data_IF_317503250538
#
_entry.id   IF_317503250538
#
_cell.length_a   1.000
_cell.length_b   1.000
_cell.length_c   1.000
_cell.angle_alpha   90.00
_cell.angle_beta   90.00
_cell.angle_gamma   90.00
#
_symmetry.space_group_name_H-M   'P 1'
#
loop_
_entity.id
_entity.type
_entity.pdbx_description
1 polymer ?
#
# COMPACT_ATOMS: atom_id res chain seq x y z
N UNK A 1 6.28 -5.07 2.55
CA UNK A 1 5.02 -5.25 3.68
C UNK A 1 4.94 -4.24 4.83
N UNK A 2 3.81 -3.56 4.85
CA UNK A 2 4.46 -2.43 6.10
C UNK A 2 2.95 -2.97 7.37
N UNK A 3 3.36 -3.02 8.44
CA UNK A 3 2.71 -4.06 9.61
C UNK A 3 2.35 -2.93 10.66
N UNK A 4 1.21 -2.75 11.82
CA UNK A 4 1.12 -2.08 12.74
C UNK A 4 0.74 -0.69 12.18
N UNK A 5 0.21 -0.54 10.75
CA UNK A 5 -0.43 0.58 10.54
C UNK A 5 -2.04 0.80 11.31
N UNK A 6 -2.30 2.00 11.55
CA UNK A 6 -3.38 2.58 12.55
C UNK A 6 -4.61 2.31 11.80
N UNK A 7 -5.57 1.77 12.34
CA UNK A 7 -6.88 0.66 11.41
C UNK A 7 -7.67 2.55 11.29
N UNK A 8 -7.67 3.46 11.50
CA UNK A 8 -8.43 4.59 11.03
C UNK A 8 -7.43 4.88 10.15
N UNK A 9 -6.82 4.82 9.32
CA UNK A 9 -5.94 5.35 8.12
C UNK A 9 -6.71 4.61 7.07
N UNK A 10 -7.40 5.25 6.15
CA UNK A 10 -7.70 5.08 4.83
C UNK A 10 -6.65 4.71 3.80
N UNK A 11 -6.85 4.06 2.54
CA UNK A 11 -5.86 4.03 1.78
C UNK A 11 -5.40 4.93 1.03
N UNK A 12 -6.29 5.97 0.88
CA UNK A 12 -6.13 7.57 0.52
C UNK A 12 -5.40 8.25 1.61
N UNK A 13 -5.18 8.15 2.69
CA UNK A 13 -4.47 8.82 3.51
C UNK A 13 -3.48 8.50 3.80
N UNK A 14 -3.21 6.80 4.00
CA UNK A 14 -1.81 6.05 3.86
C UNK A 14 -0.99 6.45 2.82
N UNK A 15 -1.56 6.23 1.58
CA UNK A 15 -0.75 6.90 0.36
C UNK A 15 -0.56 8.03 0.77
N UNK A 16 -0.75 9.16 0.56
CA UNK A 16 -0.87 10.98 0.42
C UNK A 16 0.45 11.05 1.92
N UNK A 17 0.62 10.19 2.55
CA UNK A 17 1.53 10.32 3.76
C UNK A 17 3.09 9.78 2.76
N UNK A 18 2.90 8.67 2.28
CA UNK A 18 3.77 7.75 1.67
C UNK A 18 4.28 8.68 0.20
N UNK A 19 3.60 9.27 -0.29
CA UNK A 19 3.89 10.44 -1.69
C UNK A 19 4.62 11.36 -0.80
N UNK A 20 3.80 12.22 0.32
CA UNK A 20 4.53 13.45 0.55
C UNK A 20 5.68 12.95 1.21
N UNK A 21 6.39 12.21 1.90
CA UNK A 21 7.49 11.69 2.16
C UNK A 21 8.70 11.60 0.99
N UNK A 22 7.92 11.77 -0.20
CA UNK A 22 8.95 11.44 -1.57
C UNK A 22 8.82 10.31 -1.85
N UNK A 23 8.17 9.55 -1.79
CA UNK A 23 7.86 8.37 -2.47
C UNK A 23 6.88 7.93 -3.49
N UNK A 24 7.11 9.41 -3.82
CA UNK A 24 5.68 9.53 -5.41
C UNK A 24 6.47 8.69 -6.34
N UNK A 25 5.44 7.87 -7.60
CA UNK A 25 6.10 7.12 -8.33
C UNK A 25 7.68 6.29 -8.24
N UNK A 26 7.52 5.95 -6.88
CA UNK A 26 8.56 5.08 -6.87
C UNK A 26 7.79 3.47 -6.90
N UNK A 27 6.60 2.70 -6.84
CA UNK A 27 5.53 2.10 -6.84
C UNK A 27 4.85 1.32 -7.53
N UNK A 28 4.85 0.62 -7.89
CA UNK A 28 3.83 0.03 -9.37
C UNK A 28 2.69 -0.90 -8.41
N UNK A 29 2.82 -0.78 -7.33
CA UNK A 29 1.58 -1.61 -6.29
C UNK A 29 1.29 -1.13 -5.14
N UNK A 30 0.06 -0.67 -4.66
CA UNK A 30 -0.01 -0.49 -3.46
C UNK A 30 -1.76 -1.83 -3.09
N UNK A 31 -1.56 -1.83 -1.79
CA UNK A 31 -2.68 -2.43 -0.99
C UNK A 31 -2.85 -2.41 -0.11
N UNK A 32 -4.00 -1.59 0.61
CA UNK A 32 -4.41 -1.89 2.05
C UNK A 32 -5.52 -2.68 2.34
N UNK A 33 -5.63 -3.87 2.81
CA UNK A 33 -6.97 -4.58 2.97
C UNK A 33 -7.73 -3.99 4.10
N UNK A 34 -9.01 -3.77 3.63
CA UNK A 34 -9.62 -2.94 4.47
C UNK A 34 -11.00 -4.22 4.24
N UNK A 35 -11.34 -4.01 6.26
CA UNK A 35 -12.69 -4.97 6.97
C UNK A 35 -13.70 -4.37 6.20
N UNK A 36 -14.58 -5.10 5.06
CA UNK A 36 -15.85 -4.24 5.00
C UNK A 36 -16.73 -4.38 6.06
N UNK A 37 -16.96 -4.95 6.91
CA UNK A 37 -17.65 -4.90 8.24
C UNK A 37 -17.80 -3.59 9.09
N UNK A 38 -16.48 -3.19 8.94
CA UNK A 38 -15.94 -2.06 10.27
C UNK A 38 -15.04 -0.74 9.36
N UNK A 39 -15.30 -1.19 7.91
CA UNK A 39 -14.65 -0.12 6.97
C UNK A 39 -13.53 0.24 7.59
N UNK A 40 -12.98 -0.33 8.09
CA UNK A 40 -11.48 -0.16 8.63
C UNK A 40 -10.30 -0.85 7.92
N UNK A 41 -9.19 -0.16 7.87
CA UNK A 41 -7.99 -1.27 7.31
C UNK A 41 -7.40 -2.46 8.32
N UNK A 42 -7.01 -3.38 8.06
CA UNK A 42 -6.32 -4.40 8.62
C UNK A 42 -5.21 -4.37 9.68
N UNK A 43 -4.57 -3.59 9.97
CA UNK A 43 -3.27 -2.93 10.39
C UNK A 43 -1.97 -3.26 9.38
N UNK A 44 -2.27 -3.68 8.04
CA UNK A 44 -0.89 -4.02 7.67
C UNK A 44 -1.29 -4.13 5.97
N UNK A 45 -0.53 -3.56 5.10
CA UNK A 45 -0.48 -3.32 3.52
C UNK A 45 0.71 -3.81 3.06
N UNK A 46 0.82 -3.77 1.78
CA UNK A 46 1.68 -4.12 0.47
C UNK A 46 2.06 -2.82 -0.52
N UNK A 47 3.43 -2.72 -0.74
CA UNK A 47 3.92 -1.99 -1.44
C UNK A 47 4.85 -2.71 -2.44
N UNK A 48 4.99 -2.96 -3.69
CA UNK A 48 5.71 -3.31 -4.49
C UNK A 48 6.66 -2.14 -5.27
N UNK A 49 7.78 -1.94 -4.85
CA UNK A 49 8.80 -0.58 -5.41
C UNK A 49 9.45 -1.13 -6.78
N UNK A 50 9.68 -0.63 -7.56
CA UNK A 50 10.13 -0.60 -8.99
C UNK A 50 11.90 -1.31 -8.75
N UNK A 51 12.53 -0.83 -7.41
CA UNK A 51 13.57 -1.57 -7.38
C UNK A 51 13.75 -2.04 -5.84
N UNK A 52 14.47 -2.99 -5.46
CA UNK A 52 15.20 -3.14 -3.98
C UNK A 52 15.90 -2.07 -3.30
N UNK A 53 16.40 -1.22 -4.20
CA UNK A 53 16.95 -0.17 -3.50
C UNK A 53 16.03 1.23 -3.09
N UNK A 54 14.77 1.22 -3.72
CA UNK A 54 14.11 2.13 -3.12
C UNK A 54 12.84 1.32 -2.28
N UNK A 55 12.89 0.45 -2.04
CA UNK A 55 12.00 -0.83 -0.74
C UNK A 55 13.41 -0.32 0.40
N UNK A 56 14.07 -0.35 -0.45
CA UNK A 56 15.21 -0.15 1.08
C UNK A 56 14.89 1.22 1.88
N UNK A 57 15.23 2.43 1.23
CA UNK A 57 15.33 3.64 1.25
C UNK A 57 13.76 4.06 1.89
N UNK A 58 12.60 3.43 1.22
CA UNK A 58 11.44 2.97 2.24
C UNK A 58 11.61 2.75 3.46
N UNK A 59 12.30 1.85 3.79
CA UNK A 59 12.38 0.65 5.14
C UNK A 59 12.88 1.40 5.85
N UNK A 60 14.13 2.50 5.29
CA UNK A 60 14.81 3.59 6.31
C UNK A 60 13.60 4.86 6.96
N UNK A 61 12.72 5.38 5.96
CA UNK A 61 12.34 6.17 6.02
C UNK A 61 10.92 6.17 7.18
N UNK A 62 10.37 4.75 6.96
CA UNK A 62 8.64 4.43 7.67
C UNK A 62 9.28 2.91 8.67
N UNK A 63 10.42 2.59 8.65
CA UNK A 63 10.38 1.10 9.71
C UNK A 63 10.73 2.10 11.21
N UNK A 64 9.74 1.23 12.29
CA UNK A 64 10.05 2.12 13.50
C UNK A 64 9.51 3.44 13.66
N UNK A 65 8.80 4.17 12.41
CA UNK A 65 8.13 5.63 12.51
C UNK A 65 6.60 5.37 13.37
N UNK A 66 6.15 6.45 14.02
CA UNK A 66 4.90 6.54 14.11
C UNK A 66 3.77 7.63 12.92
N UNK A 67 3.15 7.27 12.44
CA UNK A 67 2.13 8.02 11.82
C UNK A 67 1.75 8.70 12.46
N UNK A 68 1.30 10.31 12.06
CA UNK A 68 1.01 11.23 13.37
C UNK A 68 -0.34 12.08 13.10
N UNK A 69 -0.91 11.84 11.43
CA UNK A 69 -2.20 11.86 11.39
C UNK A 69 -3.05 11.50 12.81
N UNK A 70 -3.04 10.59 13.01
CA UNK A 70 -4.00 10.29 14.23
C UNK A 70 -3.25 9.78 15.80
N UNK A 71 -3.58 10.39 16.15
CA UNK A 71 -3.22 9.93 18.22
C UNK A 71 -2.69 8.11 18.46
N UNK A 72 -1.87 8.07 18.57
CA UNK A 72 -1.94 6.17 17.94
C UNK A 72 -0.38 6.02 18.45
N UNK A 73 -0.68 4.85 19.67
CA UNK A 73 0.83 4.42 20.30
C UNK A 73 1.57 2.98 19.38
N UNK A 74 0.87 3.35 18.01
CA UNK A 74 1.17 1.84 16.99
C UNK A 74 2.50 2.58 16.43
N UNK A 75 3.52 2.00 15.96
CA UNK A 75 5.40 1.93 15.25
C UNK A 75 5.25 1.18 13.85
N UNK A 76 5.25 1.64 13.03
CA UNK A 76 5.39 0.75 11.74
C UNK A 76 6.61 -0.03 12.07
N UNK A 77 5.86 -1.29 11.26
CA UNK A 77 6.96 -2.47 10.65
C UNK A 77 7.21 -2.05 9.28
N UNK A 78 8.50 -2.26 8.72
CA UNK A 78 8.28 -2.87 7.69
C UNK A 78 9.36 -4.05 7.38
N UNK A 79 8.71 -4.76 6.33
CA UNK A 79 9.79 -5.84 6.09
C UNK A 79 8.78 -6.40 5.01
N UNK A 80 10.11 -7.35 4.21
CA UNK A 80 9.56 -8.26 3.08
C UNK A 80 8.77 -8.90 2.97
N UNK A 81 7.97 -8.85 2.08
CA UNK A 81 6.54 -9.81 1.96
C UNK A 81 6.61 -10.86 1.34
N UNK A 82 5.87 -11.87 1.76
CA UNK A 82 5.96 -13.54 1.91
C UNK A 82 5.54 -13.12 -0.16
N UNK A 83 4.80 -12.60 -0.76
CA UNK A 83 4.27 -12.65 -2.40
C UNK A 83 5.28 -11.26 -2.53
N UNK A 84 6.50 -11.61 -3.88
CA UNK A 84 7.62 -10.35 -4.23
C UNK A 84 7.20 -10.21 -5.62
N UNK A 85 7.61 -9.28 -6.15
CA UNK A 85 7.43 -8.52 -7.66
C UNK A 85 5.82 -8.58 -8.23
N UNK A 86 5.76 -7.23 -9.06
CA UNK A 86 4.58 -6.81 -9.47
C UNK A 86 3.69 -7.85 -9.55
N UNK A 87 3.93 -9.40 -10.85
CA UNK A 87 3.22 -10.23 -11.14
C UNK A 87 2.47 -11.14 -10.58
N UNK A 88 3.45 -11.44 -9.27
CA UNK A 88 2.66 -12.27 -8.55
C UNK A 88 1.94 -11.87 -7.32
N UNK A 89 2.52 -10.53 -6.93
CA UNK A 89 0.60 -9.37 -6.21
C UNK A 89 -0.19 -9.40 -7.43
N UNK A 90 0.03 -8.99 -8.45
CA UNK A 90 -1.21 -8.94 -9.28
C UNK A 90 -2.20 -10.70 -9.19
N UNK A 91 -1.18 -11.47 -9.93
CA UNK A 91 -2.07 -12.66 -9.97
C UNK A 91 -2.58 -13.27 -8.63
N UNK A 92 -2.11 -12.70 -7.57
CA UNK A 92 -2.89 -13.17 -5.85
C UNK A 92 -3.85 -12.32 -5.19
N UNK A 93 -3.94 -10.71 -5.96
CA UNK A 93 -4.76 -10.01 -5.28
C UNK A 93 -5.99 -9.16 -6.30
N UNK A 94 -5.92 -9.03 -8.10
CA UNK A 94 -6.59 -9.26 -8.71
C UNK A 94 -7.04 -10.65 -9.45
N UNK A 95 -6.77 -11.43 -9.66
CA UNK A 95 -7.20 -12.40 -10.28
C UNK A 95 -8.50 -13.62 -9.18
N UNK A 96 -8.57 -12.74 -8.05
CA UNK A 96 -9.70 -13.45 -7.41
C UNK A 96 -11.28 -13.21 -7.65
N UNK A 97 -12.09 -14.35 -7.44
CA UNK A 97 -13.48 -14.04 -8.17
C UNK A 97 -14.10 -12.99 -7.50
N UNK A 98 -13.46 -13.22 -6.09
CA UNK A 98 -14.45 -11.92 -4.96
C UNK A 98 -13.77 -10.48 -5.34
N UNK A 99 -12.48 -10.19 -5.79
CA UNK A 99 -11.86 -8.97 -6.04
C UNK A 99 -13.14 -8.27 -6.99
N UNK A 100 -13.31 -8.86 -7.80
CA UNK A 100 -14.80 -7.81 -9.17
C UNK A 100 -15.57 -7.31 -8.57
N UNK A 101 -16.40 -7.97 -6.97
CA UNK A 101 -17.16 -7.40 -6.57
C UNK A 101 -16.88 -6.55 -5.53
N UNK A 102 -15.95 -6.20 -5.97
CA UNK A 102 -15.52 -4.97 -4.52
C UNK A 102 -15.31 -3.72 -5.95
N UNK A 103 -16.27 -2.67 -5.81
CA UNK A 103 -16.79 -1.28 -6.39
C UNK A 103 -16.25 -0.65 -6.29
N UNK A 104 -15.71 -0.05 -4.75
CA UNK A 104 -15.08 0.85 -4.69
C UNK A 104 -12.90 0.77 -4.67
N UNK A 105 -12.57 1.60 -5.42
CA UNK A 105 -11.34 1.18 -5.79
C UNK A 105 -10.41 1.59 -4.81
N UNK A 106 -10.73 1.98 -3.83
CA UNK A 106 -9.47 2.21 -2.45
C UNK A 106 -9.55 0.93 -2.05
N UNK A 107 -10.63 -0.35 -2.09
CA UNK A 107 -10.73 -1.27 -1.50
C UNK A 107 -10.12 -2.22 -2.26
N UNK A 108 -10.18 -2.08 -3.24
CA UNK A 108 -8.88 -3.12 -4.07
C UNK A 108 -7.50 -2.39 -4.09
N UNK A 109 -6.59 -3.99 -4.11
CA UNK A 109 -5.54 -3.11 -5.04
C UNK A 109 -5.38 -2.07 -5.96
N UNK A 110 -4.20 -1.13 -5.76
CA UNK A 110 -4.18 0.13 -6.59
C UNK A 110 -2.74 -0.39 -7.54
N UNK A 111 -2.76 -0.47 -9.32
CA UNK A 111 -2.01 -0.51 -9.70
C UNK A 111 -1.39 1.14 -10.41
N UNK A 112 -0.10 1.43 -10.07
CA UNK A 112 0.43 2.18 -11.11
C UNK A 112 1.07 2.14 -11.72
N UNK A 113 1.14 2.47 -13.31
CA UNK A 113 1.83 1.98 -14.55
C UNK A 113 2.39 3.64 -14.66
N UNK A 114 3.55 3.53 -15.59
CA UNK A 114 4.20 4.54 -16.11
C UNK A 114 3.65 5.23 -17.02
N UNK A 115 3.04 3.93 -17.95
CA UNK A 115 2.07 4.51 -19.27
C UNK A 115 0.39 5.24 -18.90
N UNK A 116 0.78 6.40 -18.78
CA UNK A 116 -0.29 7.03 -19.47
C UNK A 116 0.14 8.57 -20.38
N UNK A 117 0.94 8.28 -20.82
CA UNK A 117 1.07 8.72 -22.50
C UNK A 117 -0.50 8.81 -22.45
N UNK A 118 -0.80 10.25 -22.76
CA UNK A 118 -2.09 10.83 -23.31
C UNK A 118 -1.24 10.68 -24.51
N UNK A 119 -2.21 9.90 -25.75
CA UNK A 119 -2.18 9.92 -26.77
C UNK A 119 -3.13 10.94 -27.30
N UNK A 120 -2.85 11.85 -27.84
CA UNK A 120 -3.75 13.16 -28.26
C UNK A 120 -4.64 12.41 -29.52
#
# INVERSE_FOLDING_TARGET
>A
MLRNVPNRYTCEELLAEIMNAGFDHMFDFFYLPIDFTTKRNRGYGFINFHSSAEAEEFALAFHHRRLNRYPTSKILEVAPAKTQGYQANMSKYFKKPGSARVKNAYFKPMLFTEDAELTD
#
